data_IF_536414323968
#
_entry.id   IF_536414323968
#
_cell.length_a   1.000
_cell.length_b   1.000
_cell.length_c   1.000
_cell.angle_alpha   90.00
_cell.angle_beta   90.00
_cell.angle_gamma   90.00
#
_symmetry.space_group_name_H-M   'P 1'
#
loop_
_entity.id
_entity.type
_entity.pdbx_description
1 polymer ?
#
# COMPACT_ATOMS: atom_id res chain seq x y z
N UNK A 1 -10.76 -19.13 -5.28
CA UNK A 1 -9.58 -19.66 -5.35
C UNK A 1 -8.69 -18.60 -4.83
N UNK A 2 -8.76 -19.28 -3.29
CA UNK A 2 -8.00 -18.50 -2.00
C UNK A 2 -6.53 -18.85 -2.26
N UNK A 3 -5.64 -18.04 -3.03
CA UNK A 3 -4.18 -17.79 -2.69
C UNK A 3 -3.62 -17.51 -1.51
N UNK A 4 -2.46 -18.43 -1.60
CA UNK A 4 -1.92 -18.74 0.40
C UNK A 4 -1.63 -17.75 0.61
N UNK A 5 -1.93 -16.78 2.23
CA UNK A 5 -0.94 -16.21 2.28
C UNK A 5 0.22 -16.05 2.47
N UNK A 6 1.74 -16.07 2.02
CA UNK A 6 2.84 -15.68 1.69
C UNK A 6 2.81 -14.66 2.56
N UNK A 7 3.43 -14.63 4.00
CA UNK A 7 3.64 -12.70 4.47
C UNK A 7 5.10 -12.43 4.04
N UNK A 8 4.62 -11.68 2.83
CA UNK A 8 5.42 -10.78 2.57
C UNK A 8 5.72 -9.31 2.76
N UNK A 9 6.52 -9.16 3.64
CA UNK A 9 6.95 -7.70 4.01
C UNK A 9 6.63 -6.81 3.13
N UNK A 10 5.69 -5.79 3.43
CA UNK A 10 5.72 -4.67 2.85
C UNK A 10 6.73 -3.96 2.82
N UNK A 11 6.85 -3.23 1.81
CA UNK A 11 8.09 -2.23 1.49
C UNK A 11 7.71 -1.12 0.48
N UNK A 12 8.00 0.29 0.72
CA UNK A 12 8.18 1.56 -0.11
C UNK A 12 7.84 0.88 -1.85
N UNK A 13 9.00 0.18 -2.10
CA UNK A 13 9.04 0.04 -3.87
C UNK A 13 7.65 -1.14 -3.84
N UNK A 14 7.25 -1.44 -3.54
CA UNK A 14 5.75 -3.07 -3.71
C UNK A 14 5.09 -1.95 -4.59
N UNK A 15 5.03 -2.76 -5.66
CA UNK A 15 3.57 -1.67 -6.35
C UNK A 15 1.99 -1.90 -5.75
N UNK A 16 1.49 -0.54 -5.61
CA UNK A 16 0.06 -0.85 -5.51
C UNK A 16 -0.35 -1.73 -5.34
N UNK A 17 -0.99 -1.70 -7.30
CA UNK A 17 -1.73 -3.03 -7.09
C UNK A 17 -1.58 -4.73 -6.76
N UNK A 18 -0.30 -4.73 -6.91
CA UNK A 18 0.48 -6.26 -5.54
C UNK A 18 0.29 -6.00 -4.74
N UNK A 19 -0.18 -4.96 -3.51
CA UNK A 19 0.17 -4.60 -2.59
C UNK A 19 -1.61 -4.95 -1.93
N UNK A 20 -2.20 -4.32 -2.65
CA UNK A 20 -3.69 -4.49 -2.75
C UNK A 20 -4.34 -5.89 -3.25
N UNK A 21 -4.04 -6.97 -3.96
CA UNK A 21 -3.98 -7.97 -4.41
C UNK A 21 -3.47 -8.83 -3.55
N UNK A 22 -2.26 -8.98 -2.57
CA UNK A 22 -1.61 -9.56 -1.53
C UNK A 22 -2.23 -9.14 -0.46
N UNK A 23 -2.85 -7.94 -0.13
CA UNK A 23 -3.49 -7.33 1.09
C UNK A 23 -4.66 -6.92 0.67
N UNK A 24 -5.89 -7.43 0.56
CA UNK A 24 -7.09 -6.04 0.40
C UNK A 24 -8.11 -5.60 1.50
N UNK A 25 -7.05 -6.50 2.81
CA UNK A 25 -7.74 -6.31 3.99
C UNK A 25 -7.19 -4.13 4.05
N UNK A 26 -6.05 -4.15 3.20
CA UNK A 26 -5.31 -2.99 3.23
C UNK A 26 -5.87 -1.71 2.28
N UNK A 27 -6.68 -2.39 1.81
CA UNK A 27 -7.45 -1.16 0.53
C UNK A 27 -8.06 0.02 1.31
N UNK A 28 -9.22 -0.37 2.45
CA UNK A 28 -9.72 0.51 3.14
C UNK A 28 -8.71 1.67 4.25
N UNK A 29 -7.71 1.10 4.51
CA UNK A 29 -6.36 1.60 5.30
C UNK A 29 -5.68 2.90 4.66
N UNK A 30 -5.14 2.07 3.00
CA UNK A 30 -4.88 3.38 1.91
C UNK A 30 -5.73 4.28 1.63
N UNK A 31 -6.78 3.74 1.52
CA UNK A 31 -7.67 5.20 0.97
C UNK A 31 -8.34 5.92 2.21
N UNK A 32 -8.87 5.28 3.27
CA UNK A 32 -9.42 6.38 4.58
C UNK A 32 -8.23 7.24 5.11
N UNK A 33 -7.28 6.43 5.75
CA UNK A 33 -6.28 6.97 6.23
C UNK A 33 -4.47 7.72 6.19
N UNK A 34 -5.04 6.95 4.43
CA UNK A 34 -3.70 7.86 3.72
C UNK A 34 -4.07 8.54 2.39
N UNK A 35 -5.59 8.37 2.11
CA UNK A 35 -5.83 8.78 0.73
C UNK A 35 -5.50 8.91 -0.05
N UNK A 36 -5.00 7.52 -0.39
CA UNK A 36 -4.77 7.12 -1.24
C UNK A 36 -5.81 6.58 -2.19
N UNK A 37 -6.85 7.34 -2.54
CA UNK A 37 -8.10 6.64 -3.64
C UNK A 37 -7.39 5.82 -4.81
N UNK A 38 -6.28 6.38 -5.27
CA UNK A 38 -5.70 5.53 -6.73
C UNK A 38 -5.60 4.65 -6.72
N UNK A 39 -5.55 3.75 -5.42
CA UNK A 39 -4.82 2.49 -5.19
C UNK A 39 -5.85 1.61 -5.64
N UNK A 40 -7.35 2.00 -6.33
CA UNK A 40 -8.67 1.38 -6.82
C UNK A 40 -8.72 1.70 -8.05
N UNK A 41 -7.44 2.38 -8.81
CA UNK A 41 -8.00 3.05 -10.20
C UNK A 41 -6.61 2.32 -11.13
N UNK A 42 -6.67 1.73 -12.05
CA UNK A 42 -5.48 1.10 -12.82
C UNK A 42 -4.44 1.89 -12.76
N UNK A 43 -4.55 3.07 -12.33
CA UNK A 43 -3.17 4.16 -12.57
C UNK A 43 -2.69 3.16 -11.24
N UNK A 44 -3.06 2.73 -9.86
CA UNK A 44 -2.57 1.63 -9.51
C UNK A 44 -1.36 0.77 -9.50
N UNK A 45 -1.42 -0.18 -10.44
CA UNK A 45 -0.60 -0.77 -11.47
C UNK A 45 0.56 -0.12 -11.88
N UNK A 46 1.01 0.98 -11.82
CA UNK A 46 2.29 1.86 -12.93
C UNK A 46 2.91 2.47 -11.68
N UNK A 47 2.23 2.83 -10.10
CA UNK A 47 3.23 3.44 -8.97
C UNK A 47 3.27 2.54 -8.35
N UNK A 48 4.13 2.67 -7.31
CA UNK A 48 4.74 2.19 -6.18
C UNK A 48 3.74 2.84 -4.70
N UNK A 49 4.02 2.29 -3.76
CA UNK A 49 3.82 2.57 -2.34
C UNK A 49 4.08 4.30 -2.06
N UNK A 50 5.08 4.20 -2.57
CA UNK A 50 6.20 5.47 -1.91
C UNK A 50 5.92 6.68 -2.98
N UNK A 51 5.94 5.99 -4.69
CA UNK A 51 5.64 7.24 -5.83
C UNK A 51 3.96 7.87 -5.58
N UNK A 52 3.23 6.62 -5.15
CA UNK A 52 1.40 7.23 -4.82
C UNK A 52 1.60 8.09 -3.65
N UNK A 53 2.21 7.76 -2.52
CA UNK A 53 2.34 8.21 -1.50
C UNK A 53 2.95 9.93 -1.63
N UNK A 54 4.16 10.33 -2.08
CA UNK A 54 4.48 11.31 -2.60
C UNK A 54 3.84 12.01 -3.27
N UNK A 55 3.13 11.44 -4.82
CA UNK A 55 1.88 12.40 -4.90
C UNK A 55 0.64 13.14 -4.32
N UNK A 56 0.59 12.65 -3.23
CA UNK A 56 -0.46 12.86 -1.95
C UNK A 56 0.31 13.55 -0.98
N UNK A 57 1.78 14.23 -1.25
CA UNK A 57 2.38 14.75 -0.77
C UNK A 57 2.86 14.33 1.19
N UNK A 58 3.04 12.99 0.94
CA UNK A 58 3.87 12.61 2.09
C UNK A 58 5.43 12.66 1.57
N UNK A 59 6.52 12.75 2.94
CA UNK A 59 7.45 13.00 3.07
C UNK A 59 8.31 11.45 2.89
N UNK A 60 9.01 11.37 3.08
CA UNK A 60 10.00 9.91 3.14
C UNK A 60 9.98 9.58 4.68
N UNK A 61 9.91 10.07 5.94
CA UNK A 61 9.39 10.03 7.12
C UNK A 61 7.73 9.39 7.18
N UNK A 62 7.07 9.84 7.13
CA UNK A 62 5.68 9.57 6.65
C UNK A 62 5.61 8.14 5.51
N UNK A 63 6.18 7.73 4.82
CA UNK A 63 5.93 6.87 3.99
C UNK A 63 6.78 5.82 5.42
N UNK A 64 7.63 6.01 5.94
CA UNK A 64 8.24 5.12 6.74
C UNK A 64 7.04 4.82 8.11
N UNK A 65 6.28 5.42 8.37
CA UNK A 65 5.35 5.20 9.50
C UNK A 65 4.51 4.42 8.73
N UNK A 66 3.96 4.76 7.50
CA UNK A 66 2.70 4.18 6.89
C UNK A 66 3.20 3.07 6.48
N UNK A 67 4.47 2.26 6.09
CA UNK A 67 4.67 1.11 5.85
C UNK A 67 5.29 0.16 7.06
N UNK A 68 5.99 0.93 8.14
CA UNK A 68 5.68 -0.22 9.18
C UNK A 68 4.17 -0.14 10.27
N UNK A 69 3.21 0.73 9.79
CA UNK A 69 1.73 0.36 9.93
C UNK A 69 1.02 -0.63 9.43
N UNK A 70 1.57 -0.19 7.89
CA UNK A 70 0.34 -1.81 6.96
C UNK A 70 1.66 -2.88 7.28
N UNK A 71 2.58 -2.80 8.16
CA UNK A 71 3.11 -4.25 8.29
C UNK A 71 2.85 -4.95 9.32
N UNK A 72 2.16 -3.80 10.66
CA UNK A 72 2.01 -4.39 11.63
C UNK A 72 0.52 -4.79 11.83
N UNK A 73 -0.64 -4.63 10.74
CA UNK A 73 -1.54 -4.90 10.65
C UNK A 73 -1.85 -6.06 9.45
N UNK A 74 -0.84 -6.81 9.21
CA UNK A 74 -1.03 -7.92 8.18
C UNK A 74 -0.05 -8.99 8.87
N UNK A 75 0.30 -8.53 10.65
CA UNK A 75 1.43 -9.68 10.67
C UNK A 75 -0.12 -10.95 11.35
#
# INVERSE_FOLDING_TARGET
MAKAKTAIKIGRKMNLAELVTVYPELVNVLMEDYGLHCVSCFAAGFDTLEEGAKIHGYDDKDIEKMVKRLNSLVK
#
